data_IF_335114674615
#
_entry.id   IF_335114674615
#
_cell.length_a   1.000
_cell.length_b   1.000
_cell.length_c   1.000
_cell.angle_alpha   90.00
_cell.angle_beta   90.00
_cell.angle_gamma   90.00
#
_symmetry.space_group_name_H-M   'P 1'
#
loop_
_entity.id
_entity.type
_entity.pdbx_description
1 polymer ?
#
# COMPACT_ATOMS: atom_id res chain seq x y z
N UNK A 1 -14.19 -0.59 -15.10
CA UNK A 1 -13.49 -1.84 -15.16
C UNK A 1 -12.33 -1.42 -15.89
N UNK A 2 -11.29 -2.58 -15.79
CA UNK A 2 -10.34 -2.22 -17.03
C UNK A 2 -10.41 -2.34 -18.77
N UNK A 3 -10.06 -1.76 -19.34
CA UNK A 3 -10.12 -1.85 -20.63
C UNK A 3 -8.93 -2.96 -21.22
N UNK A 4 -9.20 -4.12 -21.32
CA UNK A 4 -8.21 -5.59 -21.78
C UNK A 4 -7.35 -5.41 -22.91
N UNK A 5 -7.94 -3.81 -24.22
CA UNK A 5 -6.72 -3.62 -24.56
C UNK A 5 -5.82 -3.08 -24.73
N UNK A 6 -6.11 -2.26 -23.19
CA UNK A 6 -4.90 -1.03 -23.10
C UNK A 6 -4.20 -1.44 -22.02
N UNK A 7 -3.99 -3.05 -21.64
CA UNK A 7 -2.78 -3.73 -19.89
C UNK A 7 -1.73 -3.34 -20.57
N UNK A 8 -1.26 -2.58 -19.44
CA UNK A 8 0.29 -2.52 -19.21
C UNK A 8 0.68 -4.26 -18.86
N UNK A 9 1.19 -5.25 -19.55
CA UNK A 9 1.80 -6.58 -19.58
C UNK A 9 2.51 -6.53 -18.62
N UNK A 10 3.78 -5.81 -18.24
CA UNK A 10 4.45 -5.83 -17.34
C UNK A 10 3.91 -5.45 -15.64
N UNK A 11 2.27 -5.18 -15.78
CA UNK A 11 1.69 -4.61 -14.38
C UNK A 11 1.19 -6.55 -14.14
N UNK A 12 1.51 -6.99 -13.36
CA UNK A 12 0.26 -8.13 -13.12
C UNK A 12 -0.62 -7.96 -12.52
N UNK A 13 -0.71 -6.56 -12.26
CA UNK A 13 -2.25 -6.59 -11.54
C UNK A 13 -3.03 -5.00 -12.19
N UNK A 14 -2.76 -5.14 -13.47
CA UNK A 14 -3.08 -4.11 -14.48
C UNK A 14 -4.57 -4.21 -14.37
N UNK A 15 -5.05 -5.46 -14.45
CA UNK A 15 -6.85 -5.32 -14.70
C UNK A 15 -7.49 -5.01 -13.27
N UNK A 16 -7.12 -5.16 -11.97
CA UNK A 16 -7.20 -4.23 -11.02
C UNK A 16 -6.76 -2.81 -10.75
N UNK A 17 -6.05 -2.12 -11.36
CA UNK A 17 -5.41 -0.97 -11.12
C UNK A 17 -6.70 0.12 -11.04
N UNK A 18 -7.52 0.03 -11.91
CA UNK A 18 -8.90 0.72 -12.19
C UNK A 18 -9.58 0.55 -11.19
N UNK A 19 -9.49 -0.17 -10.17
CA UNK A 19 -10.65 -0.68 -8.97
C UNK A 19 -9.74 -0.14 -7.95
N UNK A 20 -8.11 -0.57 -7.90
CA UNK A 20 -8.02 0.05 -6.48
C UNK A 20 -7.65 1.46 -6.47
N UNK A 21 -7.38 2.58 -7.89
CA UNK A 21 -7.85 3.75 -7.69
C UNK A 21 -9.11 3.97 -7.58
N UNK A 22 -9.54 3.72 -7.72
CA UNK A 22 -11.31 4.02 -7.42
C UNK A 22 -11.66 3.74 -6.03
N UNK A 23 -11.12 2.84 -5.71
CA UNK A 23 -11.41 3.00 -4.19
C UNK A 23 -10.69 3.36 -2.89
N UNK A 24 -9.55 3.60 -3.17
CA UNK A 24 -8.38 4.79 -2.59
C UNK A 24 -8.79 6.17 -3.00
N UNK A 25 -9.80 6.71 -4.50
CA UNK A 25 -10.29 8.00 -4.37
C UNK A 25 -11.43 8.03 -3.37
N UNK A 26 -12.09 7.10 -3.23
CA UNK A 26 -13.20 6.93 -2.46
C UNK A 26 -12.81 7.07 -0.63
N UNK A 27 -11.93 6.25 -0.93
CA UNK A 27 -11.69 6.30 0.56
C UNK A 27 -10.88 7.48 1.00
N UNK A 28 -10.21 8.43 0.13
CA UNK A 28 -9.77 9.22 0.59
C UNK A 28 -11.15 10.76 0.63
N UNK A 29 -12.11 10.42 -0.23
CA UNK A 29 -13.11 11.35 -0.28
C UNK A 29 -13.74 11.68 0.68
N UNK A 30 -13.89 10.31 1.86
CA UNK A 30 -15.06 10.45 2.62
C UNK A 30 -14.52 10.17 4.05
N UNK A 31 -12.92 10.60 4.14
CA UNK A 31 -12.55 10.27 5.11
C UNK A 31 -12.47 11.33 6.20
N UNK A 32 -12.27 11.59 7.31
CA UNK A 32 -11.90 12.65 8.11
C UNK A 32 -10.40 11.77 8.73
N UNK A 33 -9.78 13.10 8.07
CA UNK A 33 -8.05 12.94 8.75
C UNK A 33 -7.65 12.70 10.30
N UNK A 34 -7.15 11.73 10.55
CA UNK A 34 -6.69 11.42 12.01
C UNK A 34 -5.51 12.00 11.92
N UNK A 35 -4.67 12.54 13.20
CA UNK A 35 -3.45 12.69 13.51
C UNK A 35 -2.54 11.85 13.99
N UNK A 36 -3.33 10.29 13.92
CA UNK A 36 -2.11 9.10 14.40
C UNK A 36 -2.59 8.03 13.11
N UNK A 37 -1.52 8.22 11.94
CA UNK A 37 -1.31 7.10 10.86
C UNK A 37 -0.79 6.48 10.78
N UNK A 38 -0.90 4.86 10.34
CA UNK A 38 -0.14 3.96 10.50
C UNK A 38 -0.20 3.18 9.05
N UNK A 39 1.26 2.98 8.89
CA UNK A 39 1.95 2.08 7.67
C UNK A 39 1.63 0.25 7.94
N UNK A 40 1.03 0.17 7.32
CA UNK A 40 1.24 -2.04 7.49
C UNK A 40 1.18 -2.94 6.43
N UNK A 41 0.70 -3.85 6.90
CA UNK A 41 1.22 -5.21 5.46
C UNK A 41 -0.86 -5.75 5.60
N UNK A 42 -1.31 -5.88 5.05
CA UNK A 42 -2.38 -6.79 5.50
C UNK A 42 -2.31 -7.45 4.50
N UNK A 43 -3.32 -8.85 4.58
CA UNK A 43 -3.26 -10.33 3.57
C UNK A 43 -4.69 -10.35 3.54
N UNK A 44 -4.75 -10.22 2.47
CA UNK A 44 -6.26 -10.67 1.75
C UNK A 44 -6.22 -12.30 1.30
N UNK A 45 -7.01 -13.09 2.11
CA UNK A 45 -7.21 -14.62 1.73
C UNK A 45 -7.29 -14.61 0.35
N UNK A 46 -6.29 -15.17 -0.34
CA UNK A 46 -7.00 -15.78 -1.90
C UNK A 46 -6.32 -17.45 -2.09
N UNK A 47 -6.44 -18.27 -2.88
CA UNK A 47 -6.16 -19.78 -2.53
C UNK A 47 -5.70 -20.32 -4.29
N UNK A 48 -6.20 -19.36 -5.44
CA UNK A 48 -6.01 -19.59 -6.82
C UNK A 48 -4.87 -19.00 -7.54
N UNK A 49 -4.11 -19.71 -8.39
CA UNK A 49 -3.21 -19.40 -9.48
C UNK A 49 -2.78 -18.30 -9.83
N UNK A 50 -2.40 -17.27 -8.76
CA UNK A 50 -1.65 -15.73 -9.52
C UNK A 50 -0.14 -15.32 -9.18
N UNK A 51 0.50 -15.11 -10.09
CA UNK A 51 1.71 -14.83 -9.90
C UNK A 51 2.19 -13.70 -8.55
N UNK A 52 1.17 -12.70 -8.41
CA UNK A 52 1.56 -11.55 -7.19
C UNK A 52 1.19 -12.87 -5.79
N UNK A 53 0.50 -13.55 -5.79
CA UNK A 53 0.27 -14.66 -4.84
C UNK A 53 1.12 -14.46 -3.70
N UNK A 54 1.33 -14.14 -2.18
CA UNK A 54 2.32 -14.21 -1.73
C UNK A 54 1.97 -15.36 -0.64
N UNK A 55 3.02 -15.65 0.22
CA UNK A 55 2.98 -16.74 1.31
C UNK A 55 3.63 -15.94 2.26
N UNK A 56 3.68 -15.91 3.82
CA UNK A 56 3.91 -15.15 4.67
C UNK A 56 3.72 -16.40 5.69
N UNK A 57 4.79 -16.65 6.47
CA UNK A 57 5.03 -17.90 7.20
C UNK A 57 4.62 -16.87 8.77
N UNK A 58 3.89 -17.79 9.67
CA UNK A 58 3.44 -17.09 10.92
C UNK A 58 2.05 -16.27 10.83
N UNK A 59 1.61 -15.78 10.07
CA UNK A 59 0.52 -15.14 9.68
C UNK A 59 -1.06 -15.86 10.34
N UNK A 60 -2.25 -15.71 10.59
CA UNK A 60 -2.63 -16.80 10.59
C UNK A 60 -3.65 -16.78 9.00
N UNK A 61 -3.59 -16.16 8.58
CA UNK A 61 -3.39 -15.68 7.01
C UNK A 61 -2.17 -16.07 6.45
N UNK A 62 -2.26 -17.23 5.83
CA UNK A 62 -0.76 -17.76 5.18
C UNK A 62 -0.76 -17.43 3.61
N UNK A 63 -1.92 -17.30 3.11
CA UNK A 63 -1.87 -17.31 1.55
C UNK A 63 -2.56 -16.56 1.25
N UNK A 64 -2.33 -14.93 -0.12
CA UNK A 64 -3.28 -14.43 -0.39
C UNK A 64 -2.09 -13.65 -1.42
N UNK A 65 -3.08 -11.64 -1.44
CA UNK A 65 -2.05 -11.02 -2.10
C UNK A 65 -2.24 -10.34 -0.85
N UNK A 66 -0.97 -9.57 -0.97
CA UNK A 66 -0.18 -8.70 0.75
C UNK A 66 -0.30 -7.46 0.04
N UNK A 67 -1.25 -6.25 0.84
CA UNK A 67 -1.45 -4.99 0.21
C UNK A 67 -0.37 -4.13 1.73
N UNK A 68 -0.21 -3.47 0.76
CA UNK A 68 0.71 -2.07 1.85
C UNK A 68 -0.50 -1.17 1.98
N UNK A 69 -0.89 -0.47 3.41
CA UNK A 69 -1.73 0.29 3.65
C UNK A 69 -1.72 1.23 4.66
N UNK A 70 -2.23 2.19 3.97
CA UNK A 70 -1.70 3.43 5.13
C UNK A 70 -3.71 3.29 5.80
N UNK A 71 -3.74 3.49 6.95
CA UNK A 71 -4.54 3.30 7.92
C UNK A 71 -4.64 4.61 8.87
N UNK A 72 -6.09 5.09 9.34
CA UNK A 72 -5.74 5.62 10.75
C UNK A 72 -5.44 4.72 11.95
N UNK A 73 -5.26 4.98 13.38
CA UNK A 73 -5.31 4.41 14.69
C UNK A 73 -6.56 3.72 15.06
N UNK A 74 -8.00 4.48 14.63
CA UNK A 74 -8.98 3.71 14.46
C UNK A 74 -9.52 2.93 13.81
N UNK A 75 -8.56 2.02 12.42
CA UNK A 75 -8.52 0.88 11.80
C UNK A 75 -9.15 1.61 9.95
N UNK A 76 -9.55 2.65 10.17
CA UNK A 76 -10.02 3.61 8.34
C UNK A 76 -8.67 3.61 7.67
N UNK A 77 -9.08 2.39 6.59
CA UNK A 77 -8.16 3.16 5.34
C UNK A 77 -8.39 4.03 4.37
N UNK A 78 -6.83 4.39 4.34
CA UNK A 78 -6.96 6.34 3.36
C UNK A 78 -6.60 5.47 1.74
N UNK A 79 -5.55 4.84 2.16
CA UNK A 79 -5.27 4.43 0.50
C UNK A 79 -4.24 2.88 0.64
N UNK A 80 -4.47 2.38 -0.51
CA UNK A 80 -3.68 0.84 -0.53
C UNK A 80 -2.91 0.18 -1.46
N UNK A 81 -1.80 -0.27 -1.71
CA UNK A 81 -1.25 -0.75 -3.12
C UNK A 81 -1.12 -2.71 -3.05
N UNK A 82 -1.45 -3.24 -3.63
CA UNK A 82 -0.76 -4.22 -3.93
C UNK A 82 0.31 -5.14 -4.44
N UNK A 83 1.13 -5.55 -3.34
CA UNK A 83 2.49 -6.28 -3.88
C UNK A 83 2.65 -7.34 -4.95
N UNK A 84 3.57 -6.89 -5.82
CA UNK A 84 3.19 -7.79 -7.04
C UNK A 84 5.04 -8.14 -7.46
N UNK A 85 5.69 -8.01 -6.09
CA UNK A 85 6.72 -8.80 -6.44
C UNK A 85 7.99 -7.53 -6.38
N UNK A 86 9.11 -8.39 -7.04
CA UNK A 86 10.23 -7.08 -6.60
C UNK A 86 10.04 -5.98 -8.30
N UNK A 87 9.79 -4.85 -8.37
CA UNK A 87 9.29 -4.40 -9.41
C UNK A 87 11.08 -3.95 -9.86
N UNK A 88 11.99 -3.98 -11.61
CA UNK A 88 12.78 -3.69 -11.62
C UNK A 88 12.92 -2.00 -11.99
N UNK A 89 12.93 -1.76 -11.01
CA UNK A 89 12.83 -0.14 -11.01
C UNK A 89 14.45 0.44 -11.21
N UNK A 90 15.05 0.43 -12.78
CA UNK A 90 16.18 0.81 -12.56
C UNK A 90 16.39 2.12 -12.26
N UNK A 91 15.50 2.55 -11.86
CA UNK A 91 15.82 4.36 -11.91
C UNK A 91 16.73 4.57 -10.15
N UNK A 92 16.46 3.75 -9.15
CA UNK A 92 16.75 4.30 -7.81
C UNK A 92 17.31 3.28 -7.15
N UNK A 93 18.27 3.66 -7.20
CA UNK A 93 19.16 2.22 -6.20
C UNK A 93 19.59 3.04 -4.88
N UNK A 94 19.23 3.76 -4.28
CA UNK A 94 19.76 4.62 -3.00
C UNK A 94 18.32 4.63 -2.33
N UNK A 95 17.20 4.18 -2.37
CA UNK A 95 16.29 4.37 -1.16
C UNK A 95 15.49 2.87 -1.60
N UNK A 96 15.20 1.97 -0.23
CA UNK A 96 15.11 1.22 0.11
C UNK A 96 13.32 1.12 -0.01
N UNK A 97 12.84 0.05 -0.54
CA UNK A 97 12.04 -0.78 -0.95
C UNK A 97 10.83 -0.09 0.03
N UNK A 98 10.71 -0.41 1.08
CA UNK A 98 9.91 -0.07 2.31
C UNK A 98 9.73 1.76 2.38
N UNK A 99 10.95 2.33 1.96
CA UNK A 99 10.87 3.90 1.79
C UNK A 99 10.38 4.32 1.13
N UNK A 100 10.12 3.41 -0.40
CA UNK A 100 9.04 3.95 -1.55
C UNK A 100 8.15 3.67 -0.96
N UNK A 101 7.72 2.76 -0.84
CA UNK A 101 6.02 2.65 -0.56
C UNK A 101 5.24 3.31 0.53
N UNK A 102 6.25 4.03 1.97
CA UNK A 102 6.13 4.77 2.64
C UNK A 102 5.74 5.98 1.97
N UNK A 103 6.53 6.54 1.10
CA UNK A 103 6.39 7.72 0.46
C UNK A 103 5.09 7.58 -0.44
N UNK A 104 5.19 6.73 -1.59
CA UNK A 104 3.80 6.48 -2.53
C UNK A 104 2.35 6.39 -1.69
N UNK A 105 2.67 5.91 -0.71
CA UNK A 105 1.07 6.01 0.48
C UNK A 105 0.61 7.63 0.84
N UNK A 106 1.71 7.87 1.43
CA UNK A 106 2.00 9.09 2.21
C UNK A 106 1.59 10.70 1.25
N UNK A 107 1.53 10.11 -0.48
CA UNK A 107 1.05 11.14 -1.46
C UNK A 107 0.10 11.79 -1.25
N UNK A 108 -0.73 10.89 -0.75
CA UNK A 108 -2.33 11.88 -0.69
C UNK A 108 -2.35 12.32 0.80
N UNK A 109 -1.84 12.62 1.46
CA UNK A 109 -1.65 13.11 2.81
C UNK A 109 -1.25 14.85 2.42
N UNK A 110 -1.85 15.79 2.38
CA UNK A 110 -1.77 17.12 2.36
C UNK A 110 -1.12 17.87 3.26
N UNK A 111 -0.84 17.69 4.41
CA UNK A 111 -0.20 18.31 5.35
C UNK A 111 0.86 17.29 6.39
N UNK A 112 1.51 16.67 5.95
CA UNK A 112 2.52 15.97 6.66
C UNK A 112 2.77 15.84 7.99
N UNK A 113 2.98 17.11 8.30
CA UNK A 113 3.87 17.56 9.61
C UNK A 113 2.65 17.87 10.45
N UNK A 114 1.16 17.58 10.26
CA UNK A 114 0.11 17.44 11.42
C UNK A 114 -0.22 16.08 11.76
N UNK A 115 0.40 15.21 11.05
CA UNK A 115 0.35 13.41 11.41
C UNK A 115 1.51 13.04 12.07
N UNK A 116 1.68 12.37 13.11
CA UNK A 116 2.05 10.92 13.77
C UNK A 116 2.20 9.98 12.98
N UNK A 117 3.65 9.79 12.35
CA UNK A 117 3.28 8.02 11.53
C UNK A 117 3.85 7.03 11.96
N UNK A 118 3.23 6.22 12.14
CA UNK A 118 3.73 4.39 12.62
C UNK A 118 3.46 3.64 12.04
N UNK A 119 5.03 3.08 11.81
CA UNK A 119 5.65 1.97 10.91
C UNK A 119 5.71 0.83 11.41
N UNK A 120 5.55 -0.24 11.05
CA UNK A 120 5.29 -1.80 11.40
C UNK A 120 6.37 -2.77 10.72
N UNK A 121 7.31 -2.70 10.93
CA UNK A 121 8.27 -4.05 11.02
C UNK A 121 9.51 -3.83 12.19
N UNK A 122 10.31 -2.89 12.81
CA UNK A 122 10.17 -2.71 13.92
C UNK A 122 10.11 -1.55 14.19
N UNK A 123 9.65 -1.04 15.54
CA UNK A 123 9.50 0.06 16.26
C UNK A 123 10.03 1.32 16.30
N UNK A 124 9.58 1.75 14.75
CA UNK A 124 10.07 3.22 14.84
C UNK A 124 8.54 4.00 14.40
N UNK A 125 8.57 5.17 15.49
CA UNK A 125 7.60 5.99 15.32
C UNK A 125 8.04 7.07 14.96
N UNK A 126 7.75 7.61 13.35
CA UNK A 126 8.41 8.89 13.06
C UNK A 126 7.64 9.90 12.89
N UNK A 127 7.93 10.80 13.07
CA UNK A 127 7.30 12.15 13.09
C UNK A 127 7.45 12.83 11.58
N UNK A 128 6.06 12.92 10.79
CA UNK A 128 6.26 13.23 9.30
C UNK A 128 6.78 14.32 9.36
N UNK A 129 7.55 15.29 9.97
CA UNK A 129 7.98 16.47 9.84
C UNK A 129 9.08 16.48 9.61
N UNK A 130 9.58 15.37 9.16
CA UNK A 130 11.26 15.08 8.73
C UNK A 130 11.06 14.42 7.06
N UNK A 131 10.38 14.81 6.48
CA UNK A 131 10.47 14.43 4.99
C UNK A 131 9.86 15.56 4.26
#
# INVERSE_FOLDING_TARGET
MANNESLDEKDNMAKLRPLISLLNQRFQQWSIWNENLSIDEAMVKFFGRHSSKQYIKGKPVRFGYKNWMLCSSIGYCYSFDTYCGAKDSKKQNDISLGSRVVLELLECVAVPSDHILFLTSISAVMNCSRY
#
